data_IF_972465938369
#
_entry.id   IF_972465938369
#
_cell.length_a   1.000
_cell.length_b   1.000
_cell.length_c   1.000
_cell.angle_alpha   90.00
_cell.angle_beta   90.00
_cell.angle_gamma   90.00
#
_symmetry.space_group_name_H-M   'P 1'
#
loop_
_entity.id
_entity.type
_entity.pdbx_description
1 polymer ?
#
# COMPACT_ATOMS: atom_id res chain seq x y z
N UNK A 1 11.09 28.52 1.39
CA UNK A 1 9.46 27.36 1.04
C UNK A 1 9.37 27.45 2.24
N UNK A 2 7.76 27.26 2.01
CA UNK A 2 7.09 27.66 3.46
C UNK A 2 6.05 26.37 3.20
N UNK A 3 6.01 25.84 4.55
CA UNK A 3 4.85 24.45 4.58
C UNK A 3 3.55 24.64 4.02
N UNK A 4 3.07 24.08 3.16
CA UNK A 4 1.69 24.01 3.12
C UNK A 4 0.84 23.64 4.23
N UNK A 5 0.68 22.70 5.15
CA UNK A 5 0.21 22.56 6.39
C UNK A 5 0.37 24.08 7.36
N UNK A 6 1.65 24.35 7.86
CA UNK A 6 1.35 25.26 8.75
C UNK A 6 2.19 26.46 8.35
N UNK A 7 2.78 26.93 7.22
CA UNK A 7 3.53 27.58 6.54
C UNK A 7 4.60 28.06 7.38
N UNK A 8 5.05 27.01 8.24
CA UNK A 8 6.42 27.13 8.61
C UNK A 8 7.95 27.09 7.69
N UNK A 9 8.79 26.82 7.95
CA UNK A 9 10.75 26.82 7.50
C UNK A 9 10.42 25.59 6.85
N UNK A 10 10.43 25.37 5.88
CA UNK A 10 10.73 24.12 5.27
C UNK A 10 12.56 23.80 4.69
N UNK A 11 12.70 22.69 4.96
CA UNK A 11 14.65 22.67 4.86
C UNK A 11 14.86 21.42 3.70
N UNK A 12 15.58 21.50 2.79
CA UNK A 12 16.29 20.51 2.14
C UNK A 12 17.23 19.23 3.07
N UNK A 13 15.86 18.49 2.74
CA UNK A 13 16.76 16.81 3.32
C UNK A 13 16.38 15.86 2.57
N UNK A 14 18.24 15.32 3.10
CA UNK A 14 18.10 13.64 2.02
C UNK A 14 17.27 12.64 2.66
N UNK A 15 16.50 12.39 2.01
CA UNK A 15 15.41 11.21 2.47
C UNK A 15 15.93 9.46 2.16
N UNK A 16 16.35 8.47 2.88
CA UNK A 16 16.63 7.00 2.21
C UNK A 16 15.48 6.18 2.10
N UNK A 17 15.60 5.79 0.79
CA UNK A 17 14.72 4.76 1.17
C UNK A 17 15.33 3.34 0.96
N UNK A 18 14.72 2.29 2.29
CA UNK A 18 15.52 1.84 2.82
C UNK A 18 14.75 0.22 2.45
N UNK A 19 14.02 0.81 1.58
CA UNK A 19 13.16 -0.81 0.98
C UNK A 19 13.22 -1.02 -0.57
N UNK A 20 14.13 0.08 -1.15
CA UNK A 20 14.61 0.20 -2.14
C UNK A 20 13.59 0.12 -3.30
N UNK A 21 12.16 0.37 -2.98
CA UNK A 21 10.98 0.39 -3.85
C UNK A 21 10.91 1.39 -5.04
N UNK A 22 11.97 2.51 -4.90
CA UNK A 22 12.09 3.39 -5.67
C UNK A 22 13.06 3.27 -6.71
N UNK A 23 14.23 2.66 -7.04
CA UNK A 23 15.23 2.12 -7.72
C UNK A 23 16.26 3.25 -7.26
N UNK A 24 16.19 4.45 -6.08
CA UNK A 24 17.07 4.94 -5.94
C UNK A 24 17.48 4.85 -4.60
N UNK A 25 18.44 4.84 -4.09
CA UNK A 25 19.10 4.36 -2.00
C UNK A 25 18.41 6.00 -1.44
N UNK A 26 18.67 7.35 -2.01
CA UNK A 26 18.71 8.42 -1.52
C UNK A 26 18.00 9.24 -2.66
N UNK A 27 17.03 10.28 -1.84
CA UNK A 27 16.77 10.81 -2.66
C UNK A 27 16.63 12.79 -2.11
N UNK A 28 16.58 13.72 -2.91
CA UNK A 28 16.37 14.90 -1.89
C UNK A 28 14.67 15.44 -1.75
N UNK A 29 14.10 15.80 -0.51
CA UNK A 29 13.08 16.28 -0.59
C UNK A 29 13.59 17.85 -0.16
N UNK A 30 11.69 18.01 0.79
CA UNK A 30 11.69 19.27 1.31
C UNK A 30 11.45 18.80 3.00
N UNK A 31 11.74 19.08 4.23
CA UNK A 31 11.05 18.45 5.28
C UNK A 31 10.45 20.15 6.27
N UNK A 32 9.47 19.87 6.71
CA UNK A 32 8.89 21.30 7.58
C UNK A 32 9.54 21.62 8.79
N UNK A 33 10.33 21.97 9.29
CA UNK A 33 11.05 22.13 10.53
C UNK A 33 9.88 22.30 12.10
N UNK A 34 8.43 22.43 11.59
CA UNK A 34 7.51 22.76 12.68
C UNK A 34 6.48 21.87 12.31
N UNK A 35 6.09 21.21 11.29
CA UNK A 35 5.46 19.97 11.45
C UNK A 35 5.53 18.89 11.17
N UNK A 36 6.70 18.32 10.42
CA UNK A 36 7.37 17.18 10.03
C UNK A 36 6.68 16.71 8.36
N UNK A 37 5.90 17.80 8.11
CA UNK A 37 5.50 17.41 6.42
C UNK A 37 6.99 17.50 5.51
N UNK A 38 6.48 16.10 5.28
CA UNK A 38 7.54 16.28 4.14
C UNK A 38 6.73 16.41 2.67
N UNK A 39 7.83 17.32 1.36
CA UNK A 39 7.26 17.23 0.54
C UNK A 39 8.61 17.07 -0.73
N UNK A 40 8.13 15.94 -1.46
CA UNK A 40 9.17 15.59 -2.22
C UNK A 40 7.95 15.17 -3.61
N UNK A 41 8.52 15.34 -4.93
CA UNK A 41 7.98 14.94 -5.83
C UNK A 41 7.57 13.23 -6.18
N UNK A 42 8.28 12.25 -5.40
CA UNK A 42 7.89 10.71 -5.70
C UNK A 42 6.86 10.51 -4.52
N UNK A 43 7.14 11.27 -3.09
CA UNK A 43 6.47 11.27 -1.91
C UNK A 43 4.79 11.74 -2.65
N UNK A 44 5.06 12.62 -3.13
CA UNK A 44 3.59 13.81 -3.47
C UNK A 44 2.53 12.97 -4.71
N UNK A 45 3.73 11.98 -5.46
CA UNK A 45 3.07 10.79 -6.57
C UNK A 45 2.72 9.91 -5.83
N UNK A 46 3.38 9.11 -4.65
CA UNK A 46 2.63 8.11 -3.91
C UNK A 46 1.48 8.58 -3.19
N UNK A 47 1.54 10.04 -2.35
CA UNK A 47 0.24 10.40 -1.86
C UNK A 47 -0.72 10.11 -2.87
N UNK A 48 -0.77 10.47 -4.17
CA UNK A 48 -1.76 11.12 -5.12
C UNK A 48 -2.21 9.80 -5.68
N UNK A 49 -1.42 8.68 -5.65
CA UNK A 49 -1.91 7.08 -5.88
C UNK A 49 -2.56 6.56 -5.05
N UNK A 50 -2.06 6.63 -3.88
CA UNK A 50 -2.80 5.90 -2.29
C UNK A 50 -4.23 6.66 -2.47
N UNK A 51 -4.65 7.88 -2.19
CA UNK A 51 -5.77 8.63 -2.22
C UNK A 51 -6.80 8.43 -3.26
N UNK A 52 -6.11 8.06 -4.63
CA UNK A 52 -6.59 7.65 -5.92
C UNK A 52 -7.23 6.23 -5.28
N UNK A 53 -6.78 4.87 -4.79
CA UNK A 53 -7.06 4.25 -4.39
C UNK A 53 -7.80 4.11 -3.47
N UNK A 54 -7.97 4.51 -2.54
CA UNK A 54 -8.71 4.77 -1.37
C UNK A 54 -10.03 5.03 -1.99
N UNK A 55 -9.84 6.08 -2.65
CA UNK A 55 -11.52 6.78 -3.22
C UNK A 55 -12.20 5.38 -4.17
N UNK A 56 -11.45 5.33 -5.02
CA UNK A 56 -12.19 3.57 -5.76
C UNK A 56 -12.86 2.70 -4.21
N UNK A 57 -14.29 2.88 -3.99
CA UNK A 57 -14.88 1.46 -3.02
C UNK A 57 -14.68 0.31 -3.71
N UNK A 58 -14.38 -0.55 -2.66
CA UNK A 58 -14.20 -2.36 -2.62
C UNK A 58 -15.00 -2.51 -3.68
N UNK A 59 -15.40 -2.85 -5.04
CA UNK A 59 -16.36 -3.89 -5.38
C UNK A 59 -17.14 -4.60 -4.77
N UNK A 60 -17.95 -4.57 -4.31
CA UNK A 60 -18.95 -5.26 -3.36
C UNK A 60 -18.91 -6.89 -4.64
N UNK A 61 -18.04 -7.69 -4.48
CA UNK A 61 -18.08 -8.96 -4.93
C UNK A 61 -19.88 -9.77 -4.88
N UNK A 62 -20.29 -10.24 -5.78
CA UNK A 62 -21.82 -10.91 -5.97
C UNK A 62 -21.36 -12.41 -4.94
N UNK A 63 -21.99 -12.68 -4.82
CA UNK A 63 -22.27 -13.91 -3.99
C UNK A 63 -22.41 -15.01 -4.81
N UNK A 64 -21.55 -15.92 -5.38
CA UNK A 64 -21.84 -17.09 -5.90
C UNK A 64 -21.84 -18.07 -4.99
N UNK A 65 -23.26 -18.64 -5.53
CA UNK A 65 -24.06 -19.80 -4.57
C UNK A 65 -23.10 -21.16 -5.32
N UNK A 66 -22.62 -21.89 -3.92
CA UNK A 66 -21.43 -22.84 -3.77
C UNK A 66 -22.38 -23.86 -4.22
N UNK A 67 -22.61 -24.43 -5.85
CA UNK A 67 -22.96 -25.62 -6.41
C UNK A 67 -22.07 -27.17 -5.28
N UNK A 68 -23.01 -27.67 -4.17
CA UNK A 68 -22.62 -28.98 -3.42
C UNK A 68 -22.49 -30.20 -4.48
N UNK A 69 -21.20 -30.54 -4.43
CA UNK A 69 -20.84 -31.80 -5.80
C UNK A 69 -20.06 -32.40 -4.18
N UNK A 70 -21.55 -33.65 -4.27
CA UNK A 70 -21.33 -34.31 -3.29
C UNK A 70 -20.41 -35.60 -3.31
N UNK A 71 -18.77 -35.58 -3.65
CA UNK A 71 -17.70 -36.53 -3.58
C UNK A 71 -18.25 -37.57 -2.40
N UNK A 72 -19.36 -38.77 -3.46
CA UNK A 72 -19.04 -40.01 -2.78
C UNK A 72 -17.85 -40.81 -2.23
N UNK A 73 -17.71 -41.22 -1.42
CA UNK A 73 -16.61 -41.43 -0.51
C UNK A 73 -16.57 -43.17 -0.56
N UNK A 74 -16.16 -43.98 -1.90
CA UNK A 74 -15.90 -45.30 -1.69
C UNK A 74 -14.66 -45.99 -0.73
N UNK A 75 -15.35 -46.49 0.32
CA UNK A 75 -14.97 -47.42 1.70
C UNK A 75 -13.99 -48.39 1.42
N UNK A 76 -12.60 -48.64 0.91
CA UNK A 76 -12.00 -49.82 0.74
C UNK A 76 -11.72 -50.39 2.11
N UNK A 77 -12.28 -51.10 1.93
CA UNK A 77 -12.00 -52.17 3.28
C UNK A 77 -10.35 -53.26 2.81
N UNK A 78 -9.49 -53.24 3.52
CA UNK A 78 -8.31 -53.77 3.61
C UNK A 78 -8.83 -55.02 4.55
N UNK A 79 -9.29 -56.19 4.29
CA UNK A 79 -9.32 -57.04 5.06
C UNK A 79 -7.70 -57.20 5.14
N UNK A 80 -7.40 -57.92 6.61
CA UNK A 80 -5.71 -58.27 6.93
C UNK A 80 -5.94 -60.03 7.25
N UNK A 81 -5.28 -60.68 6.37
CA UNK A 81 -4.83 -62.10 6.59
C UNK A 81 -3.68 -62.41 7.08
#
# INVERSE_FOLDING_TARGET
MECIRCQGLMVEEQFFDFEGTQGFMWMKGWRCMNCGHAADPVIEASHRLHDAIVRVRPYEEPEHEHEHVDRRAETVTRVAA
#
